data_IF_889639009550
#
_entry.id   IF_889639009550
#
_cell.length_a   1.000
_cell.length_b   1.000
_cell.length_c   1.000
_cell.angle_alpha   90.00
_cell.angle_beta   90.00
_cell.angle_gamma   90.00
#
_symmetry.space_group_name_H-M   'P 1'
#
loop_
_entity.id
_entity.type
_entity.pdbx_description
1 polymer ?
#
# COMPACT_ATOMS: atom_id res chain seq x y z
N UNK A 1 74.75 -9.89 -26.24
CA UNK A 1 76.21 -9.23 -26.60
C UNK A 1 76.14 -8.53 -27.16
N UNK A 2 76.75 -6.57 -26.95
CA UNK A 2 77.21 -6.27 -25.83
C UNK A 2 78.13 -5.05 -26.54
N UNK A 3 77.39 -3.76 -25.98
CA UNK A 3 78.71 -2.83 -25.89
C UNK A 3 79.75 -1.92 -26.84
N UNK A 4 79.76 -0.85 -26.83
CA UNK A 4 79.75 0.60 -25.97
C UNK A 4 80.28 1.34 -26.27
N UNK A 5 80.44 2.74 -26.22
CA UNK A 5 80.15 3.58 -25.23
C UNK A 5 80.50 4.93 -25.84
N UNK A 6 79.46 6.01 -24.96
CA UNK A 6 80.21 7.38 -23.93
C UNK A 6 78.79 8.59 -23.90
N UNK A 7 79.84 9.14 -23.01
CA UNK A 7 79.44 10.34 -21.93
C UNK A 7 78.68 11.15 -22.58
N UNK A 8 78.10 12.08 -21.87
CA UNK A 8 77.25 13.71 -21.12
C UNK A 8 78.13 14.25 -21.89
N UNK A 9 77.92 15.96 -21.91
CA UNK A 9 77.99 16.50 -20.31
C UNK A 9 76.43 17.59 -20.14
N UNK A 10 76.36 17.73 -19.13
CA UNK A 10 76.39 18.96 -18.09
C UNK A 10 76.03 20.89 -19.25
N UNK A 11 74.82 21.32 -18.63
CA UNK A 11 74.91 22.19 -17.75
C UNK A 11 73.77 23.19 -17.43
N UNK A 12 73.46 23.03 -16.63
CA UNK A 12 72.66 24.52 -15.65
C UNK A 12 72.14 25.52 -16.44
N UNK A 13 70.53 25.94 -15.96
CA UNK A 13 70.54 27.50 -15.42
C UNK A 13 69.10 27.85 -15.03
N UNK A 14 68.91 28.69 -13.64
CA UNK A 14 68.54 28.79 -13.05
C UNK A 14 66.67 29.51 -13.40
N UNK A 15 65.87 30.38 -12.43
CA UNK A 15 64.28 30.56 -11.91
C UNK A 15 63.23 29.48 -12.16
N UNK A 16 62.46 29.39 -10.72
CA UNK A 16 61.90 30.39 -10.15
C UNK A 16 60.52 30.77 -10.05
N UNK A 17 60.12 30.38 -9.27
CA UNK A 17 58.64 30.27 -8.83
C UNK A 17 58.00 29.95 -8.16
N UNK A 18 57.00 30.45 -6.95
CA UNK A 18 56.40 29.72 -5.59
C UNK A 18 55.84 28.35 -5.76
N UNK A 19 56.03 27.56 -4.56
CA UNK A 19 55.01 26.82 -3.78
C UNK A 19 53.23 27.25 -4.34
N UNK A 20 52.69 26.14 -5.15
CA UNK A 20 51.42 25.99 -4.95
C UNK A 20 50.88 25.70 -3.74
N UNK A 21 50.39 26.54 -2.70
CA UNK A 21 49.56 25.97 -1.61
C UNK A 21 48.37 25.12 -1.87
N UNK A 22 48.07 24.36 -1.09
CA UNK A 22 47.19 23.22 -0.44
C UNK A 22 45.51 23.75 -1.33
N UNK A 23 45.20 23.40 -2.64
CA UNK A 23 43.81 23.28 -3.14
C UNK A 23 43.53 22.20 -3.28
N UNK A 24 42.65 21.48 -1.78
CA UNK A 24 41.99 20.64 -1.48
C UNK A 24 40.45 20.73 -3.00
N UNK A 25 40.51 19.44 -3.48
CA UNK A 25 39.44 19.48 -4.65
C UNK A 25 37.96 20.23 -3.62
N UNK A 26 37.81 21.19 -4.73
CA UNK A 26 36.52 22.01 -4.77
C UNK A 26 35.36 21.05 -4.17
N UNK A 27 34.54 21.22 -2.93
CA UNK A 27 33.25 20.41 -2.56
C UNK A 27 32.53 20.43 -3.11
N UNK A 28 32.20 19.89 -4.33
CA UNK A 28 31.20 20.32 -5.37
C UNK A 28 29.39 19.77 -4.18
N UNK A 29 28.51 21.16 -4.27
CA UNK A 29 27.45 21.05 -3.44
C UNK A 29 26.29 20.05 -3.90
N UNK A 30 26.53 19.18 -3.39
CA UNK A 30 25.55 18.44 -3.71
C UNK A 30 24.34 18.74 -3.34
N UNK A 31 22.69 18.83 -4.18
CA UNK A 31 21.80 19.46 -3.79
C UNK A 31 21.62 18.77 -3.12
N UNK A 32 21.01 19.30 -1.86
CA UNK A 32 20.65 18.90 -0.53
C UNK A 32 19.11 17.80 -0.65
N UNK A 33 18.92 17.11 -0.56
CA UNK A 33 17.78 16.38 -1.17
C UNK A 33 16.97 16.77 -0.31
N UNK A 34 15.89 17.10 -0.69
CA UNK A 34 14.78 17.90 -0.56
C UNK A 34 14.13 16.99 1.02
N UNK A 35 14.07 17.61 2.32
CA UNK A 35 14.01 17.29 3.31
C UNK A 35 12.36 16.99 3.03
N UNK A 36 12.29 15.24 2.88
CA UNK A 36 10.83 14.88 2.83
C UNK A 36 10.59 15.37 4.56
N UNK A 37 9.33 16.23 4.52
CA UNK A 37 8.50 16.42 5.45
C UNK A 37 8.07 15.00 5.79
N UNK A 38 7.98 14.54 6.79
CA UNK A 38 6.91 13.24 7.23
C UNK A 38 5.27 13.81 6.59
N UNK A 39 4.94 12.54 6.03
CA UNK A 39 3.72 12.72 6.05
C UNK A 39 2.64 13.74 6.73
N UNK A 40 2.18 14.66 6.84
CA UNK A 40 1.32 15.17 7.16
C UNK A 40 -0.34 14.14 7.75
N UNK A 41 0.05 14.08 8.79
CA UNK A 41 -1.12 13.04 9.00
C UNK A 41 -2.02 13.50 8.93
N UNK A 42 -3.47 13.59 8.68
CA UNK A 42 -4.52 14.41 8.12
C UNK A 42 -5.22 14.58 9.46
N UNK A 43 -5.51 15.50 9.45
CA UNK A 43 -6.53 16.13 10.91
C UNK A 43 -7.43 14.66 11.64
N UNK A 44 -7.00 14.35 12.83
CA UNK A 44 -8.08 13.38 13.09
C UNK A 44 -9.34 14.43 13.67
N UNK A 45 -10.35 13.68 12.85
CA UNK A 45 -11.72 13.95 13.45
C UNK A 45 -12.25 14.27 14.60
N UNK A 46 -12.58 15.48 15.04
CA UNK A 46 -13.09 15.63 16.64
C UNK A 46 -14.21 14.31 17.33
N UNK A 47 -14.34 13.57 16.05
CA UNK A 47 -15.69 12.64 16.43
C UNK A 47 -15.34 11.40 16.25
N UNK A 48 -13.96 11.02 16.88
CA UNK A 48 -13.26 9.96 17.01
C UNK A 48 -13.51 9.09 18.02
N UNK A 49 -14.48 7.47 18.17
CA UNK A 49 -14.75 6.66 19.19
C UNK A 49 -13.82 5.53 19.04
N UNK A 50 -13.94 5.09 20.45
CA UNK A 50 -13.28 3.63 19.69
C UNK A 50 -14.37 2.28 19.98
N UNK A 51 -13.84 1.77 18.75
CA UNK A 51 -15.11 0.18 18.13
C UNK A 51 -14.07 -0.34 18.85
N UNK A 52 -14.58 -1.45 19.50
CA UNK A 52 -14.47 -2.49 20.29
C UNK A 52 -14.31 -3.99 19.60
N UNK A 53 -13.16 -4.19 18.76
CA UNK A 53 -13.45 -5.49 17.85
C UNK A 53 -12.45 -6.68 18.94
N UNK A 54 -13.59 -8.01 18.58
CA UNK A 54 -13.00 -9.06 19.22
C UNK A 54 -12.56 -9.89 17.90
N UNK A 55 -11.10 -10.48 18.77
CA UNK A 55 -10.34 -11.62 17.99
C UNK A 55 -11.01 -12.94 17.79
N UNK A 56 -10.51 -14.18 16.78
CA UNK A 56 -10.77 -15.41 17.21
C UNK A 56 -10.88 -16.36 18.52
N UNK A 57 -9.68 -15.45 19.22
CA UNK A 57 -9.74 -16.13 20.65
C UNK A 57 -10.10 -16.00 21.74
N UNK A 58 -11.09 -14.15 21.21
CA UNK A 58 -12.14 -13.56 22.04
C UNK A 58 -11.36 -12.50 22.81
N UNK A 59 -9.67 -12.01 22.29
CA UNK A 59 -9.19 -10.93 22.52
C UNK A 59 -10.22 -9.70 22.12
N UNK A 60 -9.90 -8.34 23.55
CA UNK A 60 -10.82 -7.41 22.97
C UNK A 60 -9.71 -6.29 22.47
N UNK A 61 -10.02 -5.83 21.26
CA UNK A 61 -8.91 -5.39 20.99
C UNK A 61 -9.46 -3.67 20.91
N UNK A 62 -9.09 -2.26 21.23
CA UNK A 62 -9.95 -1.43 21.04
C UNK A 62 -8.88 -0.37 19.90
N UNK A 63 -9.92 -0.15 18.77
CA UNK A 63 -9.55 0.70 17.92
C UNK A 63 -10.39 2.08 17.31
N UNK A 64 -9.41 3.51 17.20
CA UNK A 64 -10.03 4.39 16.53
C UNK A 64 -11.61 4.08 15.53
N UNK A 65 -12.37 4.77 15.52
CA UNK A 65 -12.95 3.98 14.24
C UNK A 65 -12.48 5.11 12.64
N UNK A 66 -11.76 6.08 13.15
CA UNK A 66 -11.37 6.49 11.64
C UNK A 66 -10.44 5.60 11.19
N UNK A 67 -9.49 5.07 12.00
CA UNK A 67 -8.44 3.91 11.52
C UNK A 67 -9.11 3.02 10.51
N UNK A 68 -10.51 2.28 11.16
CA UNK A 68 -11.31 1.01 10.26
C UNK A 68 -12.33 1.62 9.34
N UNK A 69 -12.08 3.22 8.97
CA UNK A 69 -12.53 3.51 8.00
C UNK A 69 -11.79 3.03 6.53
N UNK A 70 -10.69 2.26 6.45
CA UNK A 70 -10.11 1.75 5.68
C UNK A 70 -10.85 0.16 5.08
N UNK A 71 -11.51 -0.17 6.53
CA UNK A 71 -12.44 -1.14 6.38
C UNK A 71 -13.82 -1.07 5.28
N UNK A 72 -13.64 -1.49 3.89
CA UNK A 72 -15.14 -1.73 3.50
C UNK A 72 -16.60 -2.45 4.13
N UNK A 73 -16.04 -3.44 4.87
CA UNK A 73 -16.75 -4.25 5.71
C UNK A 73 -17.20 -3.29 6.93
N UNK A 74 -16.08 -2.87 7.57
CA UNK A 74 -16.42 -1.86 9.04
C UNK A 74 -16.87 -0.49 8.45
N UNK A 75 -16.79 -0.11 7.54
CA UNK A 75 -17.96 1.04 6.67
C UNK A 75 -19.13 1.12 6.36
N UNK A 76 -19.31 -0.62 5.72
CA UNK A 76 -21.19 -0.74 5.70
C UNK A 76 -21.63 -1.56 6.88
N UNK A 77 -20.95 -2.23 8.30
CA UNK A 77 -21.37 -2.79 8.94
C UNK A 77 -22.00 -1.53 9.65
N UNK A 78 -21.02 -0.22 10.07
CA UNK A 78 -21.48 0.92 10.79
C UNK A 78 -22.80 1.87 9.68
N UNK A 79 -22.66 1.80 8.37
CA UNK A 79 -23.98 2.02 7.58
C UNK A 79 -25.26 1.11 7.88
N UNK A 80 -25.07 0.11 7.95
CA UNK A 80 -26.22 -0.82 7.89
C UNK A 80 -27.11 -0.63 9.74
N UNK A 81 -25.99 0.17 10.49
CA UNK A 81 -26.62 0.02 12.19
C UNK A 81 -26.74 1.67 12.48
N UNK A 82 -27.09 2.77 10.99
CA UNK A 82 -27.09 3.60 11.37
C UNK A 82 -26.42 5.15 12.07
N UNK A 83 -24.69 4.74 12.43
CA UNK A 83 -24.03 4.77 12.70
C UNK A 83 -22.80 5.73 11.91
N UNK A 84 -23.38 7.02 11.76
CA UNK A 84 -22.40 7.83 11.00
C UNK A 84 -21.11 8.25 11.62
N UNK A 85 -20.37 8.11 10.61
CA UNK A 85 -18.54 7.87 11.04
C UNK A 85 -17.86 9.18 10.33
N UNK A 86 -18.78 10.50 10.06
CA UNK A 86 -18.64 11.56 9.86
C UNK A 86 -17.23 11.82 8.88
N UNK A 87 -17.42 10.35 7.82
CA UNK A 87 -15.89 10.66 6.88
C UNK A 87 -16.51 11.32 5.67
N UNK A 88 -17.81 12.11 5.53
CA UNK A 88 -18.43 12.80 3.90
C UNK A 88 -16.86 14.22 3.59
N UNK A 89 -16.01 14.49 4.74
CA UNK A 89 -14.93 15.59 4.22
C UNK A 89 -14.11 15.08 3.94
N UNK A 90 -13.88 14.08 3.28
CA UNK A 90 -12.40 13.49 3.68
C UNK A 90 -12.39 13.20 1.84
N UNK A 91 -13.04 12.70 0.91
CA UNK A 91 -13.23 12.57 -0.27
C UNK A 91 -13.88 13.58 -1.52
N UNK A 92 -14.35 14.49 -1.14
CA UNK A 92 -14.75 15.87 -1.78
C UNK A 92 -13.76 16.10 -2.96
N UNK A 93 -13.07 15.65 -3.26
CA UNK A 93 -12.74 15.82 -4.59
C UNK A 93 -12.00 14.68 -5.49
N UNK A 94 -13.04 13.85 -6.14
CA UNK A 94 -12.88 13.17 -7.21
C UNK A 94 -14.28 13.05 -8.16
N UNK A 95 -14.27 13.74 -9.54
CA UNK A 95 -15.36 14.23 -10.29
C UNK A 95 -15.38 12.54 -10.35
N UNK A 96 -16.23 12.43 -10.33
CA UNK A 96 -17.52 11.70 -10.54
C UNK A 96 -18.05 12.50 -12.27
N UNK A 97 -17.87 11.67 -13.02
CA UNK A 97 -18.24 11.73 -14.80
C UNK A 97 -19.75 11.45 -14.72
N UNK A 98 -20.27 12.31 -14.09
CA UNK A 98 -21.96 12.46 -14.54
C UNK A 98 -22.40 12.30 -16.30
N UNK A 99 -22.45 11.19 -17.02
CA UNK A 99 -22.91 11.02 -18.41
C UNK A 99 -24.27 11.42 -18.03
N UNK A 100 -24.70 12.39 -18.24
CA UNK A 100 -26.24 12.59 -18.39
C UNK A 100 -26.47 12.48 -19.42
N UNK A 101 -27.46 11.34 -19.86
CA UNK A 101 -28.49 11.86 -21.03
C UNK A 101 -29.37 12.76 -20.68
N UNK A 102 -30.05 13.08 -21.74
CA UNK A 102 -30.99 14.46 -21.41
C UNK A 102 -32.34 13.58 -22.59
N UNK A 103 -33.40 14.39 -21.61
CA UNK A 103 -34.98 14.26 -21.98
C UNK A 103 -35.64 13.27 -21.91
N UNK A 104 -36.62 12.96 -20.37
CA UNK A 104 -37.94 12.81 -20.21
C UNK A 104 -38.10 13.80 -18.76
N UNK A 105 -38.28 14.98 -18.66
CA UNK A 105 -38.92 16.16 -18.16
C UNK A 105 -40.09 16.73 -18.73
N UNK A 106 -41.42 15.95 -18.71
CA UNK A 106 -42.60 17.00 -18.73
C UNK A 106 -43.44 16.69 -17.51
N UNK A 107 -44.10 17.73 -16.87
CA UNK A 107 -44.70 17.99 -16.41
C UNK A 107 -45.44 17.09 -14.73
N UNK A 108 -44.97 17.62 -13.78
CA UNK A 108 -46.26 18.33 -12.77
C UNK A 108 -45.67 18.34 -11.98
N UNK A 109 -45.85 20.22 -11.11
CA UNK A 109 -45.84 21.52 -10.00
C UNK A 109 -46.95 21.50 -9.50
N UNK A 110 -47.20 21.75 -8.32
CA UNK A 110 -47.91 22.65 -7.18
C UNK A 110 -48.69 21.54 -6.83
N UNK A 111 -48.17 20.84 -5.55
CA UNK A 111 -49.15 22.21 -4.65
C UNK A 111 -47.83 22.02 -3.53
N UNK A 112 -48.10 23.26 -2.83
CA UNK A 112 -47.27 23.76 -1.73
C UNK A 112 -48.67 24.27 -0.84
N UNK A 113 -48.58 24.24 0.33
CA UNK A 113 -48.62 24.73 1.77
C UNK A 113 -48.69 23.72 3.27
N UNK A 114 -48.20 24.71 4.49
CA UNK A 114 -48.37 24.45 5.61
C UNK A 114 -47.81 23.43 6.56
N UNK A 115 -46.82 23.43 6.92
CA UNK A 115 -46.60 22.74 8.29
C UNK A 115 -45.74 24.10 9.53
N UNK A 116 -46.56 23.67 10.32
CA UNK A 116 -46.06 25.00 11.56
C UNK A 116 -44.91 24.78 12.37
N UNK A 117 -44.28 25.66 12.80
CA UNK A 117 -43.01 25.98 13.60
C UNK A 117 -43.04 25.40 14.93
N UNK A 118 -42.22 23.86 15.28
CA UNK A 118 -42.15 24.20 16.75
C UNK A 118 -40.29 24.12 17.01
N UNK A 119 -40.09 24.79 17.53
CA UNK A 119 -39.33 24.49 18.64
C UNK A 119 -37.81 23.76 18.81
N UNK A 120 -36.23 24.46 18.35
CA UNK A 120 -35.68 24.79 19.09
C UNK A 120 -35.50 23.58 20.16
N UNK A 121 -34.88 22.36 19.99
CA UNK A 121 -34.30 21.57 20.37
C UNK A 121 -32.73 21.32 20.55
N UNK A 122 -32.09 20.87 21.36
CA UNK A 122 -30.74 21.22 21.41
C UNK A 122 -29.67 19.97 21.10
N UNK A 123 -29.54 19.78 19.98
CA UNK A 123 -28.95 18.81 19.04
C UNK A 123 -27.22 18.74 19.86
N UNK A 124 -27.36 18.11 21.16
CA UNK A 124 -26.30 17.71 21.88
C UNK A 124 -26.76 16.05 22.11
N UNK A 125 -27.06 15.76 21.16
CA UNK A 125 -27.59 14.39 21.49
C UNK A 125 -27.10 13.40 20.91
N UNK A 126 -26.48 12.51 21.75
CA UNK A 126 -26.04 11.41 22.09
C UNK A 126 -24.87 11.01 20.56
N UNK A 127 -23.92 11.27 20.21
CA UNK A 127 -22.66 10.02 19.76
C UNK A 127 -22.52 9.16 20.59
N UNK A 128 -23.70 8.35 21.27
CA UNK A 128 -23.68 7.41 22.19
C UNK A 128 -22.59 6.50 21.42
N UNK A 129 -21.37 5.76 22.31
CA UNK A 129 -20.41 4.92 21.00
C UNK A 129 -21.35 3.59 20.52
N UNK A 130 -20.57 3.10 19.80
CA UNK A 130 -20.80 2.29 19.33
C UNK A 130 -20.57 0.90 20.23
N UNK A 131 -21.61 0.27 20.85
CA UNK A 131 -21.85 -0.61 22.17
C UNK A 131 -22.02 -1.98 21.70
N UNK A 132 -21.62 -2.16 20.07
CA UNK A 132 -21.75 -3.08 19.55
C UNK A 132 -20.23 -3.98 19.85
N UNK A 133 -20.14 -4.88 19.52
CA UNK A 133 -18.62 -5.46 19.13
C UNK A 133 -18.79 -5.93 17.70
N UNK A 134 -17.10 -6.02 17.10
CA UNK A 134 -17.12 -5.99 15.99
C UNK A 134 -16.23 -7.15 15.68
N UNK A 135 -16.85 -8.22 15.51
CA UNK A 135 -16.41 -9.70 15.25
C UNK A 135 -15.14 -10.08 14.46
N UNK A 136 -13.88 -9.97 14.47
CA UNK A 136 -12.65 -10.19 13.09
C UNK A 136 -12.69 -11.68 12.89
N UNK A 137 -14.19 -12.63 12.81
CA UNK A 137 -14.45 -14.17 12.29
C UNK A 137 -13.08 -14.60 12.74
N UNK A 138 -11.92 -15.20 11.86
CA UNK A 138 -11.09 -16.05 12.14
C UNK A 138 -9.51 -15.78 12.50
N UNK A 139 -9.79 -13.77 12.35
CA UNK A 139 -8.40 -13.53 12.57
C UNK A 139 -7.81 -13.31 13.85
N UNK A 140 -6.68 -13.83 14.26
CA UNK A 140 -5.65 -13.61 15.54
C UNK A 140 -5.70 -12.14 15.69
N UNK A 141 -5.54 -11.97 17.10
CA UNK A 141 -5.10 -11.35 17.69
C UNK A 141 -4.57 -10.23 17.86
N UNK A 142 -2.89 -10.39 17.14
CA UNK A 142 -1.47 -10.38 16.90
C UNK A 142 -2.13 -9.86 15.00
N UNK A 143 -2.55 -10.88 14.74
CA UNK A 143 -2.45 -10.14 13.26
C UNK A 143 -3.63 -9.05 12.54
N UNK A 144 -4.60 -8.80 13.82
CA UNK A 144 -5.64 -7.58 13.64
C UNK A 144 -4.60 -6.45 14.41
N UNK A 145 -3.78 -6.46 15.01
CA UNK A 145 -2.97 -5.92 15.65
C UNK A 145 -1.86 -4.75 14.45
N UNK A 146 -1.46 -5.61 13.66
CA UNK A 146 -0.50 -5.77 12.33
C UNK A 146 -1.28 -4.94 11.61
N UNK A 147 -2.78 -5.47 10.83
CA UNK A 147 -3.88 -4.51 10.35
C UNK A 147 -3.63 -3.58 10.66
N UNK A 148 -4.54 -2.65 11.35
CA UNK A 148 -4.57 -1.59 12.42
C UNK A 148 -3.39 -1.04 12.15
N UNK A 149 -2.27 -1.22 12.80
CA UNK A 149 -0.94 0.00 12.15
C UNK A 149 -0.59 0.06 10.62
N UNK A 150 -1.05 -1.13 9.58
CA UNK A 150 -1.27 -0.89 8.32
C UNK A 150 -2.19 0.40 7.97
N UNK A 151 -3.27 0.45 8.58
CA UNK A 151 -4.48 1.55 8.56
C UNK A 151 -3.93 2.75 9.00
N UNK A 152 -3.31 2.57 10.34
CA UNK A 152 -2.44 4.15 10.65
C UNK A 152 -1.47 4.79 9.96
N UNK A 153 -1.16 4.03 8.66
CA UNK A 153 0.22 4.68 8.58
C UNK A 153 -0.58 5.29 6.94
N UNK A 154 -1.36 4.01 6.49
CA UNK A 154 -2.23 4.60 5.22
C UNK A 154 -3.73 5.41 5.32
N UNK A 155 -3.85 5.82 6.78
CA UNK A 155 -5.39 6.51 6.89
C UNK A 155 -5.15 7.84 6.08
N UNK A 156 -6.26 8.40 5.30
CA UNK A 156 -6.52 9.49 4.57
C UNK A 156 -5.77 9.00 3.15
N UNK A 157 -4.95 8.58 2.87
CA UNK A 157 -4.30 7.76 1.37
C UNK A 157 -5.64 7.23 0.46
N UNK A 158 -5.45 7.78 -0.78
CA UNK A 158 -6.13 7.09 -1.45
C UNK A 158 -6.14 5.25 -1.97
N UNK A 159 -6.34 4.49 -2.14
CA UNK A 159 -6.34 3.14 -2.25
C UNK A 159 -5.90 3.31 -3.78
N UNK A 160 -4.99 2.42 -3.71
CA UNK A 160 -3.59 2.33 -5.17
C UNK A 160 -4.59 1.76 -6.00
N UNK A 161 -4.55 2.33 -7.21
CA UNK A 161 -5.08 2.38 -8.88
C UNK A 161 -4.69 1.03 -9.53
N UNK A 162 -4.52 -0.19 -9.87
CA UNK A 162 -3.78 -1.44 -10.64
C UNK A 162 -3.89 -0.48 -12.22
N UNK A 163 -2.56 -0.05 -12.41
CA UNK A 163 -2.36 0.11 -13.69
C UNK A 163 -1.63 -0.82 -14.62
N UNK A 164 -1.98 -0.90 -15.55
CA UNK A 164 -1.65 -1.92 -17.14
C UNK A 164 -1.06 -1.15 -17.77
N UNK A 165 0.16 -1.55 -18.34
CA UNK A 165 0.89 -0.76 -19.69
C UNK A 165 0.27 -1.22 -20.45
N UNK A 166 -0.28 0.00 -21.63
CA UNK A 166 -0.83 -0.38 -22.77
C UNK A 166 -0.12 -0.91 -23.64
N UNK A 167 1.01 -1.26 -23.82
CA UNK A 167 2.26 -2.09 -24.92
C UNK A 167 2.00 -3.36 -24.56
N UNK A 168 2.11 -4.34 -23.53
CA UNK A 168 2.50 -5.45 -23.03
C UNK A 168 1.86 -5.98 -22.21
N UNK A 169 0.31 -5.06 -21.88
CA UNK A 169 -0.61 -5.93 -20.54
C UNK A 169 -0.04 -5.88 -19.53
N UNK A 170 1.18 -5.94 -19.22
CA UNK A 170 1.93 -5.92 -17.89
C UNK A 170 1.07 -5.27 -16.86
N UNK A 171 1.13 -6.01 -15.74
CA UNK A 171 0.15 -4.98 -14.34
C UNK A 171 1.75 -4.12 -14.09
N UNK A 172 1.74 -2.99 -13.89
CA UNK A 172 2.65 -1.83 -13.50
C UNK A 172 2.46 -2.02 -11.68
N UNK A 173 3.83 -2.45 -11.10
CA UNK A 173 3.73 -2.62 -10.01
C UNK A 173 4.04 -1.47 -9.22
N UNK A 174 3.20 -1.19 -7.93
CA UNK A 174 3.34 -0.16 -6.98
C UNK A 174 4.54 0.25 -6.44
N UNK A 175 5.59 1.14 -6.26
CA UNK A 175 6.55 1.84 -5.61
C UNK A 175 5.58 0.86 -4.14
N UNK A 176 7.04 0.74 -3.21
CA UNK A 176 6.87 0.28 -2.11
C UNK A 176 7.84 1.30 -1.40
N UNK A 177 6.91 2.07 0.06
CA UNK A 177 7.61 3.07 0.89
C UNK A 177 8.65 2.21 1.98
N UNK A 178 9.21 2.83 2.57
CA UNK A 178 10.60 1.98 3.15
C UNK A 178 9.56 1.31 4.63
N UNK A 179 8.09 2.14 4.25
CA UNK A 179 7.33 1.63 5.72
C UNK A 179 6.81 0.07 5.14
N UNK A 180 6.43 0.15 3.94
CA UNK A 180 5.89 -0.74 3.40
C UNK A 180 6.54 -2.15 3.01
N UNK A 181 7.65 -1.86 2.61
CA UNK A 181 8.66 -2.76 2.58
C UNK A 181 9.30 -3.74 3.34
N UNK A 182 9.05 -3.06 5.12
CA UNK A 182 9.38 -3.46 6.14
C UNK A 182 8.53 -4.47 6.68
N UNK A 183 6.91 -3.97 6.69
CA UNK A 183 5.70 -4.16 6.70
C UNK A 183 5.63 -5.42 6.12
N UNK A 184 6.14 -5.81 4.90
CA UNK A 184 5.56 -7.17 4.32
C UNK A 184 6.94 -7.86 4.08
N UNK A 185 8.25 -7.56 4.64
CA UNK A 185 9.38 -8.58 5.00
C UNK A 185 8.73 -9.24 6.15
N UNK A 186 8.68 -10.29 5.93
CA UNK A 186 7.31 -11.36 6.62
C UNK A 186 7.64 -12.93 5.82
N UNK A 187 7.35 -13.57 6.47
CA UNK A 187 7.29 -15.62 6.29
C UNK A 187 6.53 -15.62 5.00
N UNK A 188 6.13 -16.45 4.24
CA UNK A 188 5.00 -16.63 3.31
C UNK A 188 3.70 -17.40 4.24
N UNK A 189 3.75 -17.93 5.44
CA UNK A 189 2.91 -17.80 6.29
C UNK A 189 1.95 -16.58 6.72
N UNK A 190 2.56 -15.76 7.26
CA UNK A 190 2.36 -14.91 7.46
C UNK A 190 1.72 -13.94 6.87
N UNK A 191 2.52 -13.63 5.23
CA UNK A 191 2.04 -13.18 4.19
C UNK A 191 0.45 -13.71 3.88
N UNK A 192 0.58 -14.74 4.25
CA UNK A 192 -1.40 -15.82 3.72
C UNK A 192 -1.89 -15.16 4.97
N UNK A 193 -1.55 -14.73 5.95
CA UNK A 193 -2.58 -14.75 7.35
C UNK A 193 -2.83 -13.00 7.05
N UNK A 194 -1.90 -12.53 6.64
CA UNK A 194 -1.84 -10.82 5.97
C UNK A 194 -3.06 -11.23 5.27
N UNK A 195 -3.05 -11.63 3.68
CA UNK A 195 -3.70 -11.64 2.65
C UNK A 195 -5.22 -12.16 3.10
N UNK A 196 -5.54 -13.29 4.00
CA UNK A 196 -6.79 -13.41 4.56
C UNK A 196 -7.41 -12.23 5.32
N UNK A 197 -6.57 -11.72 6.15
CA UNK A 197 -6.71 -10.59 6.89
C UNK A 197 -7.45 -9.45 6.39
N UNK A 198 -6.61 -8.74 5.28
CA UNK A 198 -6.84 -8.05 4.42
C UNK A 198 -8.14 -8.53 3.39
N UNK A 199 -8.16 -9.82 2.86
CA UNK A 199 -9.63 -10.15 1.91
C UNK A 199 -11.33 -9.71 2.87
N UNK A 200 -10.77 -10.16 4.42
CA UNK A 200 -12.12 -10.32 5.39
C UNK A 200 -12.49 -8.97 5.73
N UNK A 201 -11.54 -8.19 6.05
CA UNK A 201 -11.81 -6.88 6.11
C UNK A 201 -12.22 -5.91 5.00
N UNK A 202 -12.16 -6.24 3.95
CA UNK A 202 -11.64 -5.90 2.70
C UNK A 202 -11.32 -4.25 2.82
N UNK A 203 -9.79 -4.43 2.53
CA UNK A 203 -9.05 -3.31 3.01
C UNK A 203 -7.80 -3.47 1.96
N UNK A 204 -8.71 -2.43 0.88
CA UNK A 204 -7.97 -2.64 -0.43
C UNK A 204 -6.52 -2.44 -0.92
N UNK A 205 -6.19 -1.59 -0.12
CA UNK A 205 -4.31 -1.12 -0.18
C UNK A 205 -3.64 -2.62 0.53
N UNK A 206 -3.86 -2.52 1.78
CA UNK A 206 -3.82 -3.68 2.23
C UNK A 206 -3.44 -4.98 0.86
N UNK A 207 -4.36 -5.09 0.45
CA UNK A 207 -4.77 -6.59 -0.02
C UNK A 207 -3.61 -6.74 -1.41
N UNK A 208 -3.98 -5.23 -2.26
CA UNK A 208 -2.85 -5.23 -3.43
C UNK A 208 -1.70 -5.26 -3.45
N UNK A 209 -1.35 -4.44 -2.01
CA UNK A 209 0.42 -4.61 -1.86
C UNK A 209 1.21 -5.95 -1.58
N UNK A 210 -0.44 -6.79 -0.91
CA UNK A 210 -0.04 -7.83 -0.06
C UNK A 210 0.19 -8.93 -1.52
N UNK A 211 -0.56 -8.94 -2.19
CA UNK A 211 -0.84 -9.07 -3.74
C UNK A 211 1.10 -9.43 -4.70
N UNK A 212 1.03 -8.09 -4.54
CA UNK A 212 2.57 -7.87 -5.17
C UNK A 212 3.54 -8.54 -4.58
N UNK A 213 3.41 -8.09 -3.28
CA UNK A 213 4.78 -8.86 -2.54
C UNK A 213 4.77 -10.67 -2.65
N UNK A 214 3.79 -11.08 -2.97
CA UNK A 214 3.96 -12.23 -3.48
C UNK A 214 3.74 -12.46 -4.62
N UNK A 215 3.61 -12.07 -5.43
CA UNK A 215 4.06 -11.96 -7.23
C UNK A 215 5.35 -12.05 -7.13
N UNK A 216 6.10 -10.88 -6.14
CA UNK A 216 7.34 -11.12 -6.54
C UNK A 216 8.30 -12.00 -5.56
N UNK A 217 7.79 -12.43 -4.95
CA UNK A 217 8.08 -14.21 -4.20
C UNK A 217 8.59 -15.33 -4.64
N UNK A 218 7.67 -14.83 -6.38
CA UNK A 218 7.29 -16.21 -6.74
C UNK A 218 8.10 -15.92 -8.11
N UNK A 219 7.98 -14.75 -8.39
CA UNK A 219 9.18 -13.97 -10.19
C UNK A 219 10.47 -14.55 -9.65
N UNK A 220 11.09 -15.42 -10.68
CA UNK A 220 12.04 -16.38 -11.30
C UNK A 220 12.44 -17.42 -10.02
N UNK A 221 11.19 -18.04 -9.33
CA UNK A 221 11.53 -19.57 -8.53
C UNK A 221 11.21 -20.38 -9.52
N UNK A 222 12.29 -21.40 -9.50
CA UNK A 222 11.23 -22.67 -9.91
C UNK A 222 9.99 -23.45 -9.22
N UNK A 223 9.35 -23.79 -10.25
CA UNK A 223 8.13 -24.47 -9.55
C UNK A 223 8.37 -25.86 -8.36
N UNK A 224 9.82 -26.14 -8.28
CA UNK A 224 10.30 -27.51 -6.99
C UNK A 224 10.30 -26.23 -5.60
N UNK A 225 11.13 -24.93 -6.20
CA UNK A 225 11.19 -23.68 -4.78
C UNK A 225 9.83 -23.19 -4.78
N UNK A 226 8.82 -22.95 -5.42
CA UNK A 226 7.71 -22.57 -5.09
C UNK A 226 7.12 -23.43 -4.36
N UNK A 227 6.95 -24.65 -4.61
CA UNK A 227 6.45 -25.64 -4.00
C UNK A 227 6.63 -25.77 -2.15
N UNK A 228 8.43 -25.83 -2.31
CA UNK A 228 9.15 -26.11 -1.31
C UNK A 228 8.92 -24.97 0.27
N UNK A 229 8.85 -23.58 -0.49
CA UNK A 229 8.94 -22.61 0.28
C UNK A 229 7.76 -22.25 0.51
N UNK A 230 6.32 -22.06 -0.26
CA UNK A 230 4.59 -21.79 0.12
C UNK A 230 4.04 -23.37 0.84
N UNK A 231 4.95 -24.10 1.09
CA UNK A 231 4.55 -25.69 1.89
C UNK A 231 3.26 -26.64 0.48
N UNK A 232 3.08 -26.28 -0.66
CA UNK A 232 2.41 -26.77 -1.90
C UNK A 232 2.89 -28.41 -1.76
N UNK A 233 2.10 -29.36 -2.01
CA UNK A 233 2.61 -30.75 -2.10
C UNK A 233 3.12 -30.78 -3.74
N UNK A 234 3.75 -32.10 -3.67
CA UNK A 234 3.65 -32.36 -5.40
C UNK A 234 2.83 -33.41 -5.59
N UNK A 235 1.52 -33.23 -6.00
CA UNK A 235 0.49 -33.66 -6.49
C UNK A 235 0.20 -34.02 -7.57
N UNK A 236 0.87 -34.00 -8.90
CA UNK A 236 1.14 -34.25 -10.05
C UNK A 236 2.32 -35.54 -10.31
N UNK A 237 2.09 -36.47 -11.58
CA UNK A 237 2.77 -37.92 -11.65
C UNK A 237 3.93 -37.26 -12.37
N UNK A 238 4.95 -37.53 -12.87
CA UNK A 238 5.81 -37.70 -13.72
C UNK A 238 5.53 -37.77 -15.19
N UNK A 239 4.20 -38.55 -15.53
CA UNK A 239 3.12 -38.72 -16.60
C UNK A 239 2.65 -37.08 -17.18
N UNK A 240 2.09 -36.76 -15.59
CA UNK A 240 1.42 -35.23 -15.58
C UNK A 240 2.29 -34.41 -16.15
N UNK A 241 3.50 -34.60 -15.41
CA UNK A 241 4.69 -33.31 -15.62
C UNK A 241 5.33 -33.59 -17.43
N UNK A 242 5.37 -34.76 -17.83
CA UNK A 242 5.98 -34.88 -18.89
C UNK A 242 4.92 -34.55 -20.26
N UNK A 243 3.89 -34.31 -19.88
CA UNK A 243 2.55 -34.26 -20.72
C UNK A 243 2.85 -31.98 -20.76
N UNK A 244 2.47 -31.99 -19.01
CA UNK A 244 2.56 -30.23 -19.26
C UNK A 244 3.38 -29.96 -19.78
N UNK A 245 4.58 -30.44 -19.59
CA UNK A 245 5.94 -29.98 -20.31
C UNK A 245 5.60 -29.56 -21.91
N UNK A 246 4.90 -30.90 -22.54
CA UNK A 246 4.96 -31.30 -24.19
C UNK A 246 4.07 -30.01 -24.83
N UNK A 247 3.02 -29.71 -23.47
CA UNK A 247 1.83 -29.05 -24.15
C UNK A 247 2.50 -27.34 -23.99
N UNK A 248 3.57 -27.32 -22.65
CA UNK A 248 3.64 -25.61 -22.23
C UNK A 248 5.19 -25.63 -22.84
N UNK A 249 5.60 -26.05 -24.11
CA UNK A 249 6.71 -26.01 -24.60
C UNK A 249 7.47 -24.41 -24.60
N UNK A 250 6.73 -23.52 -25.07
CA UNK A 250 6.37 -22.12 -25.61
C UNK A 250 7.37 -21.89 -24.12
N UNK A 251 6.60 -21.76 -22.53
CA UNK A 251 7.31 -21.01 -21.02
C UNK A 251 8.18 -21.90 -20.77
N UNK A 252 8.85 -22.81 -21.63
CA UNK A 252 10.27 -23.58 -21.47
C UNK A 252 11.68 -22.97 -22.43
N UNK A 253 11.15 -22.18 -23.95
CA UNK A 253 12.25 -22.18 -24.43
C UNK A 253 13.09 -21.00 -24.01
N UNK A 254 12.72 -19.85 -23.29
CA UNK A 254 13.10 -19.03 -23.28
C UNK A 254 14.14 -18.41 -21.95
N UNK A 255 14.13 -19.73 -21.24
CA UNK A 255 15.08 -19.68 -19.95
C UNK A 255 16.09 -20.16 -20.48
N UNK A 256 17.31 -19.47 -20.55
CA UNK A 256 18.48 -19.88 -20.78
C UNK A 256 19.63 -18.58 -20.70
#
# INVERSE_FOLDING_TARGET
MSQNDNALPNNQMENGAEAPQDQAPEVQDQPKAPEVKPPVSPPVPDTTFLVTCVSVEGEHIKVPSHILSLSHVFKSVCESLGVDLGLDVLYADSPEEAVAEPNQAAELNQVAQAEPPLQNGNKEEHLENFDGEFPLGNIKADMFKKVVKWCEEHYGQPDPEKKINPKNFETIHFEFTPFEEKFLDVSVDELQEILMAANFLDIRSLYLYACQKAALMIMGKTQEQVRAEWGFPDDLTEADKEAIKKEYQWAFQDCK
#
